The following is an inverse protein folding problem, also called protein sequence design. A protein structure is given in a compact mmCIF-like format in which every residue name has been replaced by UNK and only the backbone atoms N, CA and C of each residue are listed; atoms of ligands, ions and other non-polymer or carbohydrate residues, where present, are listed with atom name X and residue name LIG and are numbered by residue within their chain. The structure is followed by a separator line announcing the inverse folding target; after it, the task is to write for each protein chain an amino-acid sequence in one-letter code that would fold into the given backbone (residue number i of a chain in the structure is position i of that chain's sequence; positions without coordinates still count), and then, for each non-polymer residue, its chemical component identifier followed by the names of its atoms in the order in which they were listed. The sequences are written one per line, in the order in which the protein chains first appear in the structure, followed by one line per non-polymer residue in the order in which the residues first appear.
data_IF_729123337026
#
_entry.id   IF_729123337026
#
_cell.length_a   1.000
_cell.length_b   1.000
_cell.length_c   1.000
_cell.angle_alpha   90.00
_cell.angle_beta   90.00
_cell.angle_gamma   90.00
#
_symmetry.space_group_name_H-M   'P 1'
#
loop_
_entity.id
_entity.type
_entity.pdbx_description
1 polymer ?
#
# COMPACT_ATOMS: atom_id res chain seq x y z
N UNK A 1 -0.73 -6.03 17.59
CA UNK A 1 -0.66 -5.20 15.94
C UNK A 1 0.46 -6.30 15.24
N UNK A 2 -0.34 -6.60 14.09
CA UNK A 2 0.53 -7.45 12.85
C UNK A 2 1.60 -6.96 11.79
N UNK A 3 1.55 -5.36 12.16
CA UNK A 3 1.95 -4.84 11.29
C UNK A 3 3.32 -4.16 11.72
N UNK A 4 4.61 -4.37 11.40
CA UNK A 4 5.90 -3.36 12.08
C UNK A 4 6.30 -2.49 10.91
N UNK A 5 6.61 -1.16 11.19
CA UNK A 5 7.73 -0.39 10.87
C UNK A 5 8.39 -0.72 9.69
N UNK A 6 9.38 -1.57 9.85
CA UNK A 6 10.55 -2.37 9.44
C UNK A 6 9.97 -2.94 8.20
N UNK A 7 8.54 -3.66 8.63
CA UNK A 7 7.81 -4.14 6.75
C UNK A 7 7.12 -3.71 6.31
N UNK A 8 6.68 -2.07 6.88
CA UNK A 8 6.25 -0.88 5.69
C UNK A 8 7.29 -0.50 5.53
N UNK A 9 8.29 -0.39 5.47
CA UNK A 9 9.44 0.31 4.92
C UNK A 9 10.59 -0.06 4.03
N UNK A 10 10.42 -1.68 4.07
CA UNK A 10 11.05 -2.70 3.44
C UNK A 10 11.25 -2.74 1.98
N UNK A 11 11.87 -2.95 1.48
CA UNK A 11 12.15 -3.31 0.01
C UNK A 11 13.43 -3.99 -0.74
N UNK A 12 13.71 -4.30 -1.53
CA UNK A 12 14.84 -5.44 -2.00
C UNK A 12 14.99 -4.43 -3.07
N UNK A 13 14.56 -3.32 -3.79
CA UNK A 13 15.07 -2.78 -4.40
C UNK A 13 16.23 -1.31 -3.67
N UNK A 14 15.72 -1.09 -2.70
CA UNK A 14 16.71 -0.07 -1.85
C UNK A 14 17.50 -0.70 -1.71
N UNK A 15 17.80 -2.23 -0.96
CA UNK A 15 18.55 -2.69 -0.66
C UNK A 15 19.49 -3.08 -1.57
N UNK A 16 19.07 -3.47 -2.61
CA UNK A 16 20.31 -3.83 -4.00
C UNK A 16 21.18 -2.05 -4.51
N UNK A 17 20.44 -1.46 -4.41
CA UNK A 17 20.52 -0.23 -4.81
C UNK A 17 21.68 1.00 -3.65
N UNK A 18 21.32 0.12 -2.27
CA UNK A 18 21.83 1.07 -0.89
C UNK A 18 21.29 2.53 -0.95
N UNK A 19 20.39 2.27 -1.38
CA UNK A 19 18.76 3.45 -0.44
C UNK A 19 18.62 3.06 0.71
N UNK A 20 18.74 4.19 1.33
CA UNK A 20 18.16 4.46 2.96
C UNK A 20 16.98 4.88 2.40
N UNK A 21 15.86 3.80 2.85
CA UNK A 21 14.17 3.58 2.63
C UNK A 21 13.77 4.33 4.03
N UNK A 22 14.29 5.28 4.44
CA UNK A 22 13.82 5.68 6.07
C UNK A 22 12.93 6.85 5.87
N UNK A 23 11.45 6.53 6.29
CA UNK A 23 10.31 8.08 6.48
C UNK A 23 10.92 9.01 7.67
N UNK A 24 10.21 10.23 7.28
CA UNK A 24 10.78 11.22 8.55
C UNK A 24 9.28 10.54 9.36
N UNK A 25 9.32 11.52 10.31
CA UNK A 25 8.15 11.90 11.47
C UNK A 25 6.94 11.74 10.72
N UNK A 26 6.73 12.78 10.31
CA UNK A 26 5.16 12.72 9.66
C UNK A 26 5.03 11.71 8.56
N UNK A 27 5.91 11.32 7.97
CA UNK A 27 5.67 9.80 6.96
C UNK A 27 5.08 8.86 8.08
N UNK A 28 5.96 8.37 9.22
CA UNK A 28 5.96 7.45 10.10
C UNK A 28 4.15 7.71 10.55
N UNK A 29 4.01 8.56 11.04
CA UNK A 29 2.94 9.08 11.34
C UNK A 29 1.56 8.23 10.33
N UNK A 30 1.79 8.72 9.11
CA UNK A 30 0.76 8.28 8.60
C UNK A 30 0.84 6.39 8.44
N UNK A 31 2.07 5.87 7.97
CA UNK A 31 1.65 4.94 7.94
C UNK A 31 1.54 3.88 9.20
N UNK A 32 1.35 4.76 10.63
CA UNK A 32 0.75 4.49 11.50
C UNK A 32 -0.55 4.39 11.56
N UNK A 33 -1.32 5.46 11.04
CA UNK A 33 -2.30 5.47 10.88
C UNK A 33 -3.07 4.60 9.81
N UNK A 34 -2.81 4.56 8.18
CA UNK A 34 -3.21 3.91 7.49
C UNK A 34 -3.02 2.19 7.92
N UNK A 35 -2.12 2.00 9.10
CA UNK A 35 -1.90 0.31 9.35
C UNK A 35 -3.39 0.70 10.74
N UNK A 36 -3.26 1.41 10.85
CA UNK A 36 -4.40 1.42 12.21
C UNK A 36 -6.11 1.32 11.42
N UNK A 37 -6.21 1.76 10.86
CA UNK A 37 -7.23 2.28 10.37
C UNK A 37 -8.11 1.14 8.65
N UNK A 38 -6.93 0.82 8.66
CA UNK A 38 -6.76 -0.29 6.86
C UNK A 38 -6.32 -1.45 7.32
N UNK A 39 -4.75 -1.33 7.58
CA UNK A 39 -4.24 -2.84 7.77
C UNK A 39 -4.96 -3.63 8.55
N UNK A 40 -4.90 -3.17 10.05
CA UNK A 40 -5.06 -4.22 11.19
C UNK A 40 -6.36 -4.54 10.85
N UNK A 41 -7.82 -3.43 10.67
CA UNK A 41 -8.55 -4.08 10.27
C UNK A 41 -8.68 -5.49 9.39
N UNK A 42 -8.77 -5.17 8.29
CA UNK A 42 -8.11 -6.06 7.36
C UNK A 42 -7.93 -7.48 7.60
N UNK A 43 -6.65 -7.06 8.53
CA UNK A 43 -5.63 -8.25 8.78
C UNK A 43 -6.89 -9.07 9.74
N UNK A 44 -7.43 -8.36 10.94
CA UNK A 44 -8.34 -9.31 11.48
C UNK A 44 -9.77 -9.82 10.77
N UNK A 45 -10.39 -8.97 10.02
CA UNK A 45 -11.25 -9.76 9.24
C UNK A 45 -10.93 -10.68 8.23
N UNK A 46 -9.77 -10.85 7.69
CA UNK A 46 -9.55 -12.09 6.82
C UNK A 46 -8.89 -13.25 7.33
N UNK A 47 -8.27 -13.05 8.88
CA UNK A 47 -7.75 -14.20 9.72
C UNK A 47 -6.85 -14.80 8.66
N UNK A 48 -5.73 -14.03 8.32
CA UNK A 48 -4.94 -14.70 7.15
C UNK A 48 -3.87 -13.79 7.29
N UNK A 49 -2.39 -13.83 7.30
CA UNK A 49 -0.95 -12.86 7.14
C UNK A 49 -1.86 -12.74 5.55
N UNK A 50 -1.66 -10.79 6.00
CA UNK A 50 -1.61 -9.53 4.85
C UNK A 50 -0.22 -9.29 4.70
N UNK A 51 0.32 -10.11 3.58
CA UNK A 51 2.23 -9.36 2.93
C UNK A 51 1.88 -8.53 1.75
N UNK A 52 3.06 -7.43 3.22
CA UNK A 52 3.10 -6.14 1.99
C UNK A 52 3.80 -6.21 1.00
N UNK A 53 3.45 -6.11 0.25
CA UNK A 53 4.36 -6.24 -1.18
C UNK A 53 5.03 -4.49 -1.73
N UNK A 54 4.63 -3.48 -1.40
CA UNK A 54 5.45 -1.84 -0.93
C UNK A 54 4.87 -1.48 -0.26
N UNK A 55 5.67 -0.83 0.72
CA UNK A 55 4.92 0.49 1.32
C UNK A 55 5.43 1.92 1.60
N UNK A 56 6.22 2.33 2.42
CA UNK A 56 6.82 3.51 1.84
C UNK A 56 8.16 3.54 1.03
N UNK A 57 8.17 4.88 0.03
CA UNK A 57 8.71 4.80 -0.84
C UNK A 57 9.69 6.61 -0.75
N UNK A 58 11.02 6.36 -0.50
CA UNK A 58 11.79 7.56 0.07
C UNK A 58 11.43 8.31 -1.76
N UNK A 59 11.92 9.41 -1.65
CA UNK A 59 12.01 10.00 -3.14
C UNK A 59 13.19 9.42 -4.38
N UNK A 60 14.66 8.60 -3.98
CA UNK A 60 15.00 8.06 -4.15
C UNK A 60 14.20 6.54 -5.10
N UNK A 61 13.92 6.20 -3.48
CA UNK A 61 13.00 4.72 -4.06
C UNK A 61 12.15 4.30 -4.94
N UNK A 62 11.48 5.38 -4.82
CA UNK A 62 10.20 5.89 -6.23
C UNK A 62 10.67 6.20 -7.43
N UNK A 63 11.75 6.77 -7.32
CA UNK A 63 12.54 7.49 -8.59
C UNK A 63 12.69 5.85 -9.29
N UNK A 64 13.81 5.02 -8.66
CA UNK A 64 13.90 3.34 -8.97
C UNK A 64 13.57 2.86 -9.64
N UNK A 65 12.03 2.79 -8.55
CA UNK A 65 10.99 1.74 -8.90
C UNK A 65 9.83 2.70 -10.42
N UNK A 66 10.12 3.53 -11.17
CA UNK A 66 9.43 4.01 -12.05
C UNK A 66 7.99 4.97 -11.30
N UNK A 67 7.85 5.24 -10.02
CA UNK A 67 6.43 5.47 -9.19
C UNK A 67 6.48 6.81 -10.32
N UNK A 68 5.18 7.56 -9.90
CA UNK A 68 4.78 8.61 -10.39
C UNK A 68 5.67 9.49 -9.35
N UNK A 69 5.60 11.02 -9.49
CA UNK A 69 6.06 11.96 -9.12
C UNK A 69 5.58 12.26 -7.97
N UNK A 70 4.29 11.93 -7.65
CA UNK A 70 3.54 12.41 -6.43
C UNK A 70 2.58 11.66 -5.94
N UNK A 71 3.54 10.12 -5.89
CA UNK A 71 3.53 9.05 -5.61
C UNK A 71 2.46 8.97 -3.73
N UNK A 72 1.57 8.82 -3.59
CA UNK A 72 1.00 8.31 -1.81
C UNK A 72 1.89 7.87 -1.25
N UNK A 73 2.78 6.51 -2.01
CA UNK A 73 4.00 6.01 -1.17
C UNK A 73 5.18 6.71 -0.67
N UNK A 74 5.27 7.96 -1.11
CA UNK A 74 6.20 8.54 -0.86
C UNK A 74 6.08 9.28 0.65
N UNK A 75 4.34 9.35 0.98
CA UNK A 75 3.80 10.06 2.33
C UNK A 75 3.81 9.28 2.97
N UNK A 76 3.79 8.22 2.61
CA UNK A 76 3.33 6.98 3.74
C UNK A 76 2.04 6.83 4.28
N UNK A 77 1.13 7.15 2.52
CA UNK A 77 -0.31 6.90 2.54
C UNK A 77 -0.70 6.10 1.82
N UNK A 78 0.60 5.08 1.41
CA UNK A 78 -0.28 4.01 0.67
C UNK A 78 0.86 2.89 0.44
N UNK A 79 0.12 1.58 0.46
CA UNK A 79 0.32 0.16 0.45
C UNK A 79 0.13 -0.72 -1.02
N UNK A 80 1.04 -1.37 -1.38
CA UNK A 80 0.90 -2.36 -2.52
C UNK A 80 0.66 -4.05 -1.68
N UNK A 81 -0.59 -4.53 -1.56
CA UNK A 81 -0.59 -5.80 -0.97
C UNK A 81 -0.31 -6.72 -1.88
N UNK A 82 0.67 -7.65 -1.53
CA UNK A 82 0.74 -8.72 -2.19
C UNK A 82 0.24 -9.81 -2.18
N UNK A 83 -0.36 -10.41 -3.14
CA UNK A 83 -1.56 -11.59 -3.64
C UNK A 83 -0.95 -13.06 -3.80
N UNK A 84 0.42 -12.98 -4.06
CA UNK A 84 1.20 -14.17 -4.07
C UNK A 84 0.70 -14.79 -5.69
N UNK A 85 0.23 -13.98 -6.50
CA UNK A 85 -0.41 -14.49 -7.79
C UNK A 85 -1.83 -15.18 -7.62
N UNK A 86 -2.59 -15.32 -5.93
CA UNK A 86 -3.66 -15.48 -6.07
C UNK A 86 -5.00 -14.77 -6.37
N UNK A 87 -5.40 -14.59 -7.32
CA UNK A 87 -6.42 -13.53 -7.38
C UNK A 87 -7.66 -13.67 -6.83
N UNK A 88 -8.16 -14.86 -6.54
CA UNK A 88 -9.44 -15.30 -5.02
C UNK A 88 -8.87 -14.28 -3.84
N UNK A 89 -8.07 -14.64 -3.48
CA UNK A 89 -7.49 -14.02 -2.47
C UNK A 89 -7.64 -12.27 -2.87
N UNK A 90 -6.91 -11.88 -3.57
CA UNK A 90 -6.51 -10.65 -3.32
C UNK A 90 -8.47 -10.07 -4.18
N UNK A 91 -9.16 -10.60 -4.85
CA UNK A 91 -10.77 -10.29 -5.04
C UNK A 91 -11.04 -9.75 -3.36
N UNK A 92 -11.20 -10.78 -2.57
CA UNK A 92 -11.92 -11.19 -1.19
C UNK A 92 -10.93 -10.06 -0.29
N UNK A 93 -9.52 -9.57 -0.59
CA UNK A 93 -9.29 -8.40 0.57
C UNK A 93 -9.77 -6.77 -0.57
N UNK A 94 -10.06 -7.04 -1.30
CA UNK A 94 -10.32 -5.56 -2.36
C UNK A 94 -11.69 -5.39 -2.11
N UNK A 95 -12.55 -6.32 -2.38
CA UNK A 95 -14.07 -6.38 -1.54
C UNK A 95 -14.23 -6.29 -0.38
N UNK A 96 -13.58 -6.55 0.50
CA UNK A 96 -13.63 -6.06 1.74
C UNK A 96 -13.17 -4.84 2.38
N UNK A 97 -12.27 -4.28 2.08
CA UNK A 97 -11.93 -3.14 1.95
C UNK A 97 -12.85 -1.68 1.33
N UNK A 98 -13.28 -2.29 0.40
CA UNK A 98 -14.20 -1.51 -0.53
C UNK A 98 -15.51 -1.19 0.56
N UNK A 99 -15.85 -2.22 0.97
CA UNK A 99 -17.46 -2.43 1.31
C UNK A 99 -17.47 -1.96 3.02
N UNK A 100 -16.29 -1.79 3.56
CA UNK A 100 -15.77 -2.03 5.37
C UNK A 100 -15.15 -1.38 5.52
N UNK A 101 -13.80 -0.46 5.07
CA UNK A 101 -12.96 0.13 5.05
C UNK A 101 -12.99 1.75 4.98
N UNK A 102 -12.52 2.85 5.48
CA UNK A 102 -12.18 3.97 4.54
C UNK A 102 -10.85 3.89 3.75
N UNK A 103 -10.37 4.15 2.56
CA UNK A 103 -9.38 4.70 1.96
C UNK A 103 -9.67 5.98 1.26
N UNK A 104 -8.61 6.66 0.62
CA UNK A 104 -8.21 7.48 -0.82
C UNK A 104 -8.58 6.77 -1.79
N UNK A 105 -7.53 5.76 -2.12
CA UNK A 105 -7.85 4.95 -3.46
C UNK A 105 -7.96 3.71 -3.24
N UNK A 106 -8.12 2.83 -3.95
CA UNK A 106 -8.31 1.12 -3.77
C UNK A 106 -8.23 0.88 -5.14
N UNK A 107 -7.09 0.18 -5.90
CA UNK A 107 -7.35 -0.37 -6.92
C UNK A 107 -6.35 -1.37 -7.33
N UNK A 108 -6.88 -2.21 -7.80
CA UNK A 108 -6.63 -3.81 -8.56
C UNK A 108 -5.46 -3.44 -9.73
N UNK A 109 -4.20 -3.79 -9.50
CA UNK A 109 -3.17 -3.06 -10.27
C UNK A 109 -2.62 -4.30 -10.84
N UNK A 110 -1.96 -4.21 -11.92
CA UNK A 110 -1.27 -5.04 -12.55
C UNK A 110 -0.34 -4.73 -13.56
N UNK A 111 0.96 -4.83 -13.47
CA UNK A 111 2.38 -4.91 -14.73
C UNK A 111 2.11 -5.84 -16.20
N UNK A 112 3.03 -5.06 -16.92
CA UNK A 112 2.90 -6.19 -18.27
C UNK A 112 3.05 -7.72 -17.88
N UNK A 113 3.99 -7.88 -16.88
CA UNK A 113 4.17 -9.32 -16.81
C UNK A 113 3.00 -10.02 -16.23
N UNK A 114 2.12 -9.27 -15.87
CA UNK A 114 0.88 -10.04 -15.83
C UNK A 114 0.64 -10.48 -13.94
N UNK A 115 1.98 -10.01 -13.16
CA UNK A 115 1.37 -9.53 -11.41
C UNK A 115 0.56 -8.54 -11.30
N UNK A 116 -0.40 -9.04 -10.26
CA UNK A 116 -1.26 -8.07 -9.62
C UNK A 116 -1.00 -7.88 -8.04
N UNK A 117 -1.73 -6.97 -7.81
CA UNK A 117 -1.78 -6.59 -6.27
C UNK A 117 -2.73 -5.53 -6.06
N UNK A 118 -2.75 -5.24 -4.44
CA UNK A 118 -3.91 -4.64 -4.19
C UNK A 118 -3.11 -3.33 -3.90
N UNK A 119 -3.75 -2.13 -4.38
CA UNK A 119 -3.47 -0.85 -4.28
C UNK A 119 -4.01 -0.09 -3.03
N UNK A 120 -3.59 0.37 -1.84
CA UNK A 120 -4.65 1.41 -1.41
C UNK A 120 -3.78 2.35 -0.26
N UNK A 121 -4.47 3.42 -0.01
CA UNK A 121 -4.24 4.26 0.62
C UNK A 121 -4.97 5.10 1.06
N UNK A 122 -4.75 5.94 2.38
CA UNK A 122 -5.48 6.03 3.20
C UNK A 122 -5.04 7.99 3.81
N UNK A 123 -5.21 8.56 4.29
CA UNK A 123 -5.20 10.10 4.39
C UNK A 123 -5.53 10.26 5.81
N UNK A 124 -4.37 10.62 6.78
CA UNK A 124 -4.79 11.20 7.79
C UNK A 124 -4.55 12.47 8.34
N UNK A 125 -5.23 13.35 8.53
CA UNK A 125 -6.70 13.23 9.12
C UNK A 125 -7.87 13.03 8.59
N UNK A 126 -8.51 11.70 8.19
CA UNK A 126 -9.75 11.81 7.14
C UNK A 126 -10.78 13.09 7.74
N UNK A 127 -10.53 14.38 7.40
CA UNK A 127 -11.59 15.34 6.64
C UNK A 127 -12.04 15.88 5.73
N UNK A 128 -12.87 15.02 4.79
CA UNK A 128 -13.29 14.60 3.73
C UNK A 128 -12.36 14.30 2.15
N UNK A 129 -10.81 14.35 2.79
CA UNK A 129 -9.92 14.40 2.17
C UNK A 129 -9.79 12.56 1.28
N UNK A 130 -10.40 11.77 2.14
CA UNK A 130 -10.43 10.33 1.21
C UNK A 130 -11.53 10.41 0.10
N UNK A 131 -11.19 9.93 -1.16
CA UNK A 131 -11.74 10.30 -2.03
C UNK A 131 -12.61 8.64 -2.20
N UNK A 132 -12.38 8.02 -1.52
CA UNK A 132 -13.04 6.43 -2.08
C UNK A 132 -12.84 6.08 -3.51
N UNK A 133 -11.88 6.23 -4.31
CA UNK A 133 -11.71 6.07 -5.70
C UNK A 133 -11.21 4.54 -5.94
N UNK A 134 -12.15 4.01 -6.63
CA UNK A 134 -11.82 2.33 -6.51
C UNK A 134 -11.96 2.61 -8.27
N UNK A 135 -10.30 1.83 -8.70
CA UNK A 135 -10.37 1.27 -10.10
C UNK A 135 -9.95 -0.45 -9.64
N UNK A 136 -10.24 -0.84 -11.10
CA UNK A 136 -10.12 -2.31 -11.20
C UNK A 136 -9.16 -2.30 -12.48
N UNK A 137 -8.60 -3.26 -12.33
CA UNK A 137 -7.99 -3.69 -13.65
C UNK A 137 -6.74 -2.66 -14.00
N UNK A 138 -6.35 -1.96 -13.30
CA UNK A 138 -5.29 -0.60 -13.44
C UNK A 138 -3.94 -1.28 -14.39
N UNK A 139 -3.46 -1.02 -15.23
CA UNK A 139 -2.21 -1.34 -15.69
C UNK A 139 -1.04 -0.47 -15.44
N UNK A 140 -0.31 -0.43 -14.42
CA UNK A 140 0.76 0.36 -14.95
C UNK A 140 1.93 -0.50 -15.51
N UNK A 141 2.47 0.82 -16.00
CA UNK A 141 3.83 0.83 -16.86
C UNK A 141 4.55 0.59 -16.36
#
# INVERSE_FOLDING_TARGET
MHFTMEELCASETAKKKGINNKPNAQQMINLVYLCAYVLEPLRLAMKEPIKIGSGFRCEALNKAVGGVSNSQHMKGQAVDLCIDGDMKKGKKWFDYIRKNLPFDQLILEHNSKGSYWVHVSYVYPDFGKNRRQVIENLLKK
#
